data_IF_251903592490
#
_entry.id   IF_251903592490
#
_cell.length_a   1.000
_cell.length_b   1.000
_cell.length_c   1.000
_cell.angle_alpha   90.00
_cell.angle_beta   90.00
_cell.angle_gamma   90.00
#
_symmetry.space_group_name_H-M   'P 1'
#
loop_
_entity.id
_entity.type
_entity.pdbx_description
1 polymer ?
#
# COMPACT_ATOMS: atom_id res chain seq x y z
N UNK A 1 21.09 -23.72 14.88
CA UNK A 1 21.86 -23.20 16.52
C UNK A 1 20.89 -23.23 17.32
N UNK A 2 20.60 -23.17 18.41
CA UNK A 2 20.18 -22.72 19.54
C UNK A 2 20.25 -21.41 20.25
N UNK A 3 19.56 -19.99 19.39
CA UNK A 3 19.89 -18.78 20.38
C UNK A 3 20.29 -17.41 19.81
N UNK A 4 20.93 -17.95 18.62
CA UNK A 4 20.83 -17.02 17.27
C UNK A 4 20.36 -16.59 16.07
N UNK A 5 20.36 -15.69 15.66
CA UNK A 5 19.86 -15.64 14.04
C UNK A 5 21.02 -15.97 13.23
N UNK A 6 21.38 -16.99 12.67
CA UNK A 6 22.52 -17.36 11.73
C UNK A 6 22.23 -15.95 10.63
N UNK A 7 23.06 -16.04 9.47
CA UNK A 7 22.94 -15.86 8.13
C UNK A 7 21.88 -16.62 7.58
N UNK A 8 22.10 -17.85 7.65
CA UNK A 8 20.76 -19.15 7.01
C UNK A 8 19.69 -18.89 7.72
N UNK A 9 19.60 -18.27 8.78
CA UNK A 9 18.08 -17.92 9.43
C UNK A 9 17.87 -16.73 8.65
N UNK A 10 18.59 -15.73 8.60
CA UNK A 10 17.86 -14.50 8.37
C UNK A 10 17.45 -14.57 6.90
N UNK A 11 18.38 -15.38 5.76
CA UNK A 11 18.01 -15.34 4.47
C UNK A 11 16.98 -16.70 4.34
N UNK A 12 16.50 -17.71 5.74
CA UNK A 12 15.91 -18.60 5.69
C UNK A 12 16.42 -19.96 4.57
N UNK A 13 17.37 -20.08 4.15
CA UNK A 13 18.31 -20.75 3.49
C UNK A 13 18.84 -21.87 4.50
N UNK A 14 19.09 -23.35 3.93
CA UNK A 14 19.46 -24.23 4.82
C UNK A 14 21.49 -24.24 4.48
N UNK A 15 21.75 -24.70 5.61
CA UNK A 15 23.30 -24.47 5.33
C UNK A 15 24.02 -26.06 4.12
N UNK A 16 24.53 -25.18 3.36
CA UNK A 16 25.00 -25.74 1.77
C UNK A 16 23.97 -25.24 0.67
N UNK A 17 23.05 -24.79 0.59
CA UNK A 17 22.26 -24.39 -0.48
C UNK A 17 23.26 -23.68 -1.35
N UNK A 18 22.67 -23.98 -3.01
CA UNK A 18 23.31 -23.67 -3.69
C UNK A 18 23.04 -21.64 -4.34
N UNK A 19 24.00 -21.03 -4.71
CA UNK A 19 23.88 -19.78 -4.77
C UNK A 19 22.74 -19.23 -5.38
N UNK A 20 22.08 -20.13 -6.17
CA UNK A 20 20.91 -19.69 -6.98
C UNK A 20 20.07 -19.52 -6.05
N UNK A 21 19.60 -20.14 -4.75
CA UNK A 21 18.43 -20.53 -3.71
C UNK A 21 19.01 -18.95 -2.90
N UNK A 22 19.87 -19.22 -2.77
CA UNK A 22 20.57 -17.37 -1.50
C UNK A 22 20.28 -16.65 -2.57
N UNK A 23 20.63 -16.44 -3.72
CA UNK A 23 19.99 -14.97 -4.44
C UNK A 23 18.48 -14.68 -4.71
N UNK A 24 17.37 -15.83 -4.97
CA UNK A 24 16.01 -16.20 -4.62
C UNK A 24 16.02 -15.60 -3.05
N UNK A 25 16.24 -16.07 -2.16
CA UNK A 25 15.93 -15.68 -0.97
C UNK A 25 16.32 -14.44 -0.27
N UNK A 26 17.53 -13.87 -0.97
CA UNK A 26 18.11 -12.29 -0.66
C UNK A 26 16.60 -11.66 -1.32
N UNK A 27 16.39 -11.73 -2.93
CA UNK A 27 15.26 -11.03 -3.33
C UNK A 27 14.13 -10.94 -2.62
N UNK A 28 13.42 -11.81 -2.05
CA UNK A 28 12.09 -12.18 -1.19
C UNK A 28 12.33 -11.26 -0.31
N UNK A 29 13.27 -11.62 0.47
CA UNK A 29 13.71 -11.03 2.04
C UNK A 29 14.12 -9.14 1.69
N UNK A 30 14.80 -8.38 0.58
CA UNK A 30 14.62 -7.41 0.11
C UNK A 30 13.01 -6.76 -0.04
N UNK A 31 12.27 -7.56 -0.73
CA UNK A 31 10.75 -6.69 -0.51
C UNK A 31 9.79 -6.67 0.93
N UNK A 32 10.51 -7.69 2.01
CA UNK A 32 9.34 -7.98 3.21
C UNK A 32 9.94 -8.60 4.02
N UNK A 33 10.53 -8.23 5.09
CA UNK A 33 11.77 -8.46 5.97
C UNK A 33 11.30 -7.88 7.41
N UNK A 34 11.15 -9.36 8.56
CA UNK A 34 11.33 -8.45 9.73
C UNK A 34 13.03 -8.01 9.93
N UNK A 35 13.80 -8.47 9.30
CA UNK A 35 15.44 -8.07 8.64
C UNK A 35 15.65 -6.88 8.81
N UNK A 36 16.49 -5.74 8.78
CA UNK A 36 17.38 -4.87 8.28
C UNK A 36 18.00 -5.20 6.84
N UNK A 37 17.84 -4.24 6.04
CA UNK A 37 17.98 -4.59 4.64
C UNK A 37 20.00 -4.70 4.79
N UNK A 38 20.47 -3.68 5.32
CA UNK A 38 21.97 -4.09 6.02
C UNK A 38 22.17 -5.76 6.17
N UNK A 39 21.30 -5.96 7.05
CA UNK A 39 21.43 -7.64 7.51
C UNK A 39 21.45 -8.45 6.37
N UNK A 40 20.23 -8.40 6.14
CA UNK A 40 19.98 -9.03 4.78
C UNK A 40 20.91 -9.16 3.66
N UNK A 41 21.47 -7.81 3.51
CA UNK A 41 22.47 -7.94 2.24
C UNK A 41 24.25 -8.25 2.52
N UNK A 42 24.75 -8.31 4.08
CA UNK A 42 25.59 -8.82 4.83
C UNK A 42 24.91 -10.62 4.69
N UNK A 43 24.46 -10.99 5.07
CA UNK A 43 23.97 -12.46 5.19
C UNK A 43 24.30 -13.28 3.38
N UNK A 44 23.84 -12.18 2.53
CA UNK A 44 23.99 -12.47 1.32
C UNK A 44 25.34 -12.52 0.52
N UNK A 45 26.14 -11.38 1.40
CA UNK A 45 27.28 -11.47 1.17
C UNK A 45 28.75 -12.41 1.54
N UNK A 46 27.84 -12.52 2.19
CA UNK A 46 28.65 -13.46 3.44
C UNK A 46 28.33 -15.43 2.84
N UNK A 47 27.41 -15.66 2.66
CA UNK A 47 26.77 -17.07 1.85
C UNK A 47 27.15 -17.26 0.48
N UNK A 48 26.85 -15.97 0.10
CA UNK A 48 27.14 -15.89 -1.92
C UNK A 48 28.62 -16.70 -1.78
N UNK A 49 29.48 -15.89 -1.45
CA UNK A 49 30.77 -16.21 -1.46
C UNK A 49 31.12 -17.27 -0.86
N UNK A 50 32.30 -18.50 -1.17
CA UNK A 50 32.28 -20.02 -0.82
C UNK A 50 33.45 -19.70 0.20
N UNK A 51 34.66 -18.34 0.09
CA UNK A 51 35.25 -18.29 1.25
C UNK A 51 34.78 -17.56 2.14
N UNK A 52 34.01 -16.98 1.89
CA UNK A 52 33.35 -15.83 3.22
C UNK A 52 32.63 -17.04 3.99
N UNK A 53 31.81 -17.77 3.84
CA UNK A 53 30.89 -18.89 3.58
C UNK A 53 31.79 -19.83 4.98
N UNK A 54 32.67 -20.15 4.27
CA UNK A 54 33.71 -21.30 5.01
C UNK A 54 34.31 -20.53 6.15
N UNK A 55 34.16 -19.64 6.27
CA UNK A 55 34.97 -18.61 7.32
C UNK A 55 34.29 -18.35 8.31
N UNK A 56 32.66 -17.84 7.98
CA UNK A 56 30.87 -17.73 8.75
C UNK A 56 30.98 -19.42 9.62
N UNK A 57 31.34 -20.32 8.65
CA UNK A 57 31.03 -21.82 8.87
C UNK A 57 32.03 -21.87 10.32
N UNK A 58 33.18 -21.56 10.44
CA UNK A 58 33.74 -21.72 11.26
C UNK A 58 34.01 -21.19 12.63
N UNK A 59 33.23 -19.52 12.51
CA UNK A 59 32.92 -18.80 13.51
C UNK A 59 31.66 -19.62 14.45
N UNK A 60 30.83 -20.08 13.01
CA UNK A 60 29.47 -20.63 13.99
C UNK A 60 30.23 -21.69 14.90
N UNK A 61 30.98 -22.68 14.62
CA UNK A 61 31.82 -23.58 15.24
C UNK A 61 31.87 -22.85 16.71
N UNK A 62 32.47 -22.06 16.82
CA UNK A 62 33.90 -21.71 18.04
C UNK A 62 32.83 -21.17 18.75
N UNK A 63 31.65 -20.47 18.25
CA UNK A 63 30.37 -20.07 18.75
C UNK A 63 29.54 -20.83 20.14
N UNK A 64 29.28 -22.09 18.82
CA UNK A 64 28.46 -23.23 19.23
C UNK A 64 29.35 -24.03 20.63
N UNK A 65 30.75 -23.86 20.34
CA UNK A 65 31.65 -23.95 21.66
C UNK A 65 31.79 -23.18 22.82
N UNK A 66 31.69 -21.99 22.80
CA UNK A 66 31.06 -21.06 23.57
C UNK A 66 29.87 -21.02 24.02
N UNK A 67 28.91 -21.36 23.41
CA UNK A 67 27.79 -21.35 24.18
C UNK A 67 27.33 -22.53 25.06
N UNK A 68 28.19 -23.42 25.09
CA UNK A 68 27.89 -24.51 26.09
C UNK A 68 28.49 -24.65 27.15
N UNK A 69 29.45 -23.04 27.60
CA UNK A 69 29.62 -22.77 28.37
C UNK A 69 28.94 -21.64 29.02
N UNK A 70 28.12 -20.82 28.90
CA UNK A 70 27.20 -20.58 29.05
C UNK A 70 26.23 -20.53 30.36
N UNK A 71 25.91 -19.70 31.03
CA UNK A 71 24.82 -20.55 32.14
C UNK A 71 23.60 -20.90 31.32
N UNK A 72 23.16 -21.15 32.64
CA UNK A 72 21.71 -22.04 31.87
C UNK A 72 20.28 -20.85 31.89
N UNK A 73 20.18 -19.46 32.29
CA UNK A 73 19.68 -18.32 32.41
C UNK A 73 19.67 -17.78 31.26
N UNK A 74 20.90 -17.30 30.99
CA UNK A 74 21.41 -16.85 29.75
C UNK A 74 21.10 -17.54 28.39
N UNK A 75 21.72 -18.51 28.42
CA UNK A 75 21.14 -19.70 27.59
C UNK A 75 19.85 -19.44 26.93
N UNK A 76 18.98 -19.61 27.81
CA UNK A 76 17.49 -19.82 27.85
C UNK A 76 16.76 -18.39 27.17
N UNK A 77 17.08 -17.88 27.23
CA UNK A 77 16.98 -16.03 27.06
C UNK A 77 17.22 -15.91 25.41
N UNK A 78 18.58 -16.20 25.57
CA UNK A 78 19.01 -16.28 23.90
C UNK A 78 18.65 -17.50 22.53
N UNK A 79 17.98 -18.70 23.40
CA UNK A 79 17.08 -19.49 22.55
C UNK A 79 15.49 -18.57 22.51
N UNK A 80 15.17 -17.99 23.53
CA UNK A 80 14.15 -17.20 23.87
C UNK A 80 13.84 -16.21 22.55
N UNK A 81 14.97 -15.26 23.06
CA UNK A 81 15.16 -14.41 21.62
C UNK A 81 15.24 -14.92 20.10
N UNK A 82 16.11 -15.67 19.96
CA UNK A 82 16.33 -16.66 18.76
C UNK A 82 14.40 -16.67 17.92
N UNK A 83 13.99 -17.91 19.10
CA UNK A 83 12.78 -18.10 18.47
C UNK A 83 11.96 -17.29 18.00
N UNK A 84 11.63 -16.02 19.12
CA UNK A 84 11.04 -14.74 18.43
C UNK A 84 11.09 -14.08 17.55
N UNK A 85 12.23 -13.76 17.07
CA UNK A 85 12.80 -13.32 15.93
C UNK A 85 12.47 -14.20 14.75
N UNK A 86 12.64 -15.24 15.08
CA UNK A 86 12.12 -16.44 13.67
C UNK A 86 10.42 -16.32 13.75
N UNK A 87 9.46 -16.18 14.99
CA UNK A 87 8.34 -16.24 15.09
C UNK A 87 7.89 -14.81 13.78
N UNK A 88 8.32 -13.40 14.56
CA UNK A 88 8.28 -12.55 13.79
C UNK A 88 8.43 -12.55 12.22
N UNK A 89 9.90 -13.04 11.97
CA UNK A 89 9.91 -13.31 10.23
C UNK A 89 8.82 -13.92 9.97
N UNK A 90 8.23 -15.19 10.26
CA UNK A 90 7.37 -16.17 9.93
C UNK A 90 6.24 -15.49 9.63
N UNK A 91 5.65 -14.19 10.54
CA UNK A 91 4.78 -13.43 10.32
C UNK A 91 4.56 -12.47 8.91
N UNK A 92 5.93 -11.97 8.83
CA UNK A 92 6.44 -10.73 8.08
C UNK A 92 6.00 -11.68 6.86
N UNK A 93 6.51 -12.68 6.72
CA UNK A 93 6.42 -13.87 5.58
C UNK A 93 5.00 -14.22 5.15
N UNK A 94 4.59 -14.55 5.85
CA UNK A 94 2.59 -14.57 5.96
C UNK A 94 1.88 -13.47 5.51
N UNK A 95 2.26 -12.35 5.91
CA UNK A 95 1.61 -11.04 5.42
C UNK A 95 2.25 -10.67 4.23
N UNK A 96 2.95 -11.03 3.37
CA UNK A 96 3.67 -10.74 1.93
C UNK A 96 2.47 -10.54 1.19
N UNK A 97 2.36 -12.25 0.84
CA UNK A 97 1.13 -12.46 -0.17
C UNK A 97 -0.42 -11.70 0.23
N UNK A 98 -0.53 -11.73 1.63
CA UNK A 98 -1.61 -11.04 1.51
C UNK A 98 -2.27 -9.34 1.96
N UNK A 99 -0.61 -8.77 1.77
CA UNK A 99 -0.67 -7.07 1.08
C UNK A 99 -0.85 -7.22 -0.42
N UNK A 100 -0.47 -8.13 -1.15
CA UNK A 100 -0.54 -8.08 -2.87
C UNK A 100 -1.98 -8.33 -2.83
N UNK A 101 -2.80 -9.48 -2.52
CA UNK A 101 -3.77 -9.80 -2.17
C UNK A 101 -4.65 -8.74 -2.37
N UNK A 102 -4.67 -8.08 -1.06
CA UNK A 102 -5.41 -7.12 0.02
C UNK A 102 -5.04 -5.97 -0.09
N UNK A 103 -4.45 -5.22 -1.36
CA UNK A 103 -3.43 -4.12 -1.59
C UNK A 103 -4.46 -2.96 -1.03
N UNK A 104 -5.25 -2.25 -1.91
CA UNK A 104 -5.56 -1.48 -1.76
C UNK A 104 -6.45 -1.21 -0.05
N UNK A 105 -7.48 -2.62 0.67
CA UNK A 105 -8.11 -2.65 1.61
C UNK A 105 -6.90 -1.90 2.94
N UNK A 106 -5.55 -2.72 2.85
CA UNK A 106 -4.39 -2.35 3.73
C UNK A 106 -4.30 -0.84 3.93
N UNK A 107 -4.04 -0.09 2.99
CA UNK A 107 -3.48 0.91 2.83
C UNK A 107 -4.85 1.76 3.35
N UNK A 108 -6.05 1.71 2.83
CA UNK A 108 -7.00 2.14 3.36
C UNK A 108 -7.23 2.37 5.22
N UNK A 109 -7.28 0.76 5.53
CA UNK A 109 -7.17 0.41 6.72
C UNK A 109 -6.26 1.12 7.48
N UNK A 110 -5.07 1.70 7.12
CA UNK A 110 -3.70 2.38 7.50
C UNK A 110 -4.19 3.78 7.68
N UNK A 111 -5.43 4.53 7.26
CA UNK A 111 -5.76 5.20 6.81
C UNK A 111 -7.19 5.64 7.45
N UNK A 112 -7.13 4.89 8.43
CA UNK A 112 -8.40 5.14 9.61
C UNK A 112 -9.79 4.93 9.27
N UNK A 113 -9.92 3.92 7.81
CA UNK A 113 -10.47 3.01 7.45
C UNK A 113 -11.91 2.15 8.73
N UNK A 114 -12.76 2.39 8.66
CA UNK A 114 -13.35 1.53 9.82
C UNK A 114 -13.07 -0.39 9.21
N UNK A 115 -12.87 -1.15 10.64
CA UNK A 115 -12.77 -2.72 9.94
C UNK A 115 -14.00 -3.70 9.43
N UNK A 116 -14.24 -4.27 8.82
CA UNK A 116 -15.04 -4.75 8.19
C UNK A 116 -15.95 -5.57 9.49
N UNK A 117 -15.62 -6.18 10.77
CA UNK A 117 -16.27 -5.93 12.00
C UNK A 117 -17.23 -4.69 12.23
N UNK A 118 -16.44 -3.66 12.41
CA UNK A 118 -17.16 -2.37 13.15
C UNK A 118 -17.96 -2.15 11.78
N UNK A 119 -18.08 -2.12 10.49
CA UNK A 119 -18.75 -1.81 9.75
C UNK A 119 -20.20 -2.98 9.78
N UNK A 120 -19.90 -3.77 9.50
CA UNK A 120 -20.77 -4.76 10.06
C UNK A 120 -21.57 -5.22 11.49
N UNK A 121 -21.45 -4.32 12.51
CA UNK A 121 -21.70 -4.03 13.28
C UNK A 121 -21.51 -5.41 14.54
N UNK A 122 -20.65 -5.75 14.30
CA UNK A 122 -20.62 -7.03 14.56
C UNK A 122 -18.77 -7.35 15.73
N UNK A 123 -18.78 -8.31 17.15
CA UNK A 123 -17.90 -8.53 17.63
C UNK A 123 -16.73 -9.10 16.70
N UNK A 124 -15.39 -9.09 16.47
CA UNK A 124 -14.45 -10.17 16.29
C UNK A 124 -14.72 -11.54 16.38
N UNK A 125 -15.11 -11.45 17.55
CA UNK A 125 -14.84 -13.26 18.15
C UNK A 125 -16.08 -13.55 18.05
N UNK A 126 -17.33 -12.94 17.76
CA UNK A 126 -18.38 -13.61 16.95
C UNK A 126 -18.41 -15.00 16.26
N UNK A 127 -19.16 -16.34 16.33
CA UNK A 127 -19.27 -16.99 15.82
C UNK A 127 -19.66 -17.30 14.66
N UNK A 128 -19.12 -18.07 13.34
CA UNK A 128 -19.61 -18.26 12.25
C UNK A 128 -20.63 -18.10 11.63
N UNK A 129 -21.68 -18.52 12.64
CA UNK A 129 -23.08 -18.91 12.44
C UNK A 129 -24.13 -17.90 12.10
N UNK A 130 -23.27 -16.55 13.40
CA UNK A 130 -23.78 -14.91 13.14
C UNK A 130 -23.74 -14.24 11.71
N UNK A 131 -22.69 -14.83 11.90
CA UNK A 131 -22.50 -14.36 9.64
C UNK A 131 -23.51 -14.54 8.97
N UNK A 132 -23.95 -16.04 8.85
CA UNK A 132 -24.66 -16.43 8.12
C UNK A 132 -26.10 -16.13 8.16
N UNK A 133 -26.52 -15.88 9.36
CA UNK A 133 -27.86 -15.16 9.53
C UNK A 133 -27.84 -13.95 8.98
N UNK A 134 -27.27 -13.08 8.71
CA UNK A 134 -27.52 -11.84 8.00
C UNK A 134 -27.04 -11.80 6.44
N UNK A 135 -26.14 -12.25 6.33
CA UNK A 135 -25.81 -12.78 4.74
C UNK A 135 -27.07 -12.47 3.97
N UNK A 136 -28.17 -12.59 3.98
CA UNK A 136 -29.32 -12.80 3.39
C UNK A 136 -30.06 -11.32 3.37
N UNK A 137 -30.22 -10.39 4.30
CA UNK A 137 -30.66 -9.78 5.00
C UNK A 137 -29.67 -8.21 4.97
N UNK A 138 -30.34 -7.38 4.45
CA UNK A 138 -29.86 -6.02 4.19
C UNK A 138 -29.68 -5.10 2.72
N UNK A 139 -28.60 -4.42 2.95
CA UNK A 139 -28.19 -3.70 1.85
C UNK A 139 -27.19 -4.84 0.91
N UNK A 140 -26.79 -4.46 -0.08
CA UNK A 140 -26.01 -5.59 -1.13
C UNK A 140 -24.65 -5.01 -0.25
N UNK A 141 -24.41 -3.99 0.06
CA UNK A 141 -22.73 -4.01 0.52
C UNK A 141 -22.84 -4.59 1.79
N UNK A 142 -23.54 -4.76 2.42
CA UNK A 142 -23.70 -5.92 4.09
C UNK A 142 -23.49 -6.90 3.72
N UNK A 143 -24.50 -7.53 2.57
CA UNK A 143 -24.80 -8.80 2.12
C UNK A 143 -23.31 -9.22 1.61
N UNK A 144 -22.45 -8.36 0.99
CA UNK A 144 -21.15 -8.85 0.65
C UNK A 144 -20.39 -8.74 1.61
N UNK A 145 -20.20 -8.02 2.34
CA UNK A 145 -19.19 -7.99 3.86
C UNK A 145 -19.80 -9.41 4.27
N UNK A 146 -20.93 -9.50 4.65
CA UNK A 146 -21.55 -10.71 5.92
C UNK A 146 -20.82 -12.16 5.00
N UNK A 147 -20.53 -12.16 3.77
CA UNK A 147 -20.35 -13.31 2.98
C UNK A 147 -19.28 -13.49 2.75
N UNK A 148 -18.34 -12.15 2.71
CA UNK A 148 -16.41 -12.27 2.71
C UNK A 148 -16.39 -12.97 4.32
N UNK A 149 -17.03 -12.37 5.39
CA UNK A 149 -16.64 -12.30 6.74
C UNK A 149 -17.00 -14.31 7.33
N UNK A 150 -18.15 -14.82 6.38
CA UNK A 150 -18.20 -16.15 6.33
C UNK A 150 -17.51 -17.01 5.86
N UNK A 151 -16.71 -16.56 4.66
CA UNK A 151 -15.63 -17.33 4.22
C UNK A 151 -14.93 -17.48 5.22
N UNK A 152 -14.09 -18.86 6.01
CA UNK A 152 -13.19 -18.99 6.91
C UNK A 152 -11.77 -18.53 6.40
N UNK A 153 -11.46 -18.87 4.85
CA UNK A 153 -10.04 -18.45 4.61
C UNK A 153 -9.69 -16.64 4.19
N UNK A 154 -11.62 -16.21 3.93
CA UNK A 154 -10.84 -14.68 3.55
C UNK A 154 -10.83 -14.21 5.62
N UNK A 155 -11.07 -14.84 6.48
CA UNK A 155 -11.44 -14.46 7.83
C UNK A 155 -9.99 -14.48 8.70
N UNK A 156 -9.70 -15.66 8.55
CA UNK A 156 -7.85 -15.92 9.08
C UNK A 156 -6.93 -14.83 8.24
N UNK A 157 -6.91 -14.49 6.88
CA UNK A 157 -6.52 -13.78 6.06
C UNK A 157 -6.65 -12.25 6.87
N UNK A 158 -7.52 -11.69 6.79
CA UNK A 158 -8.11 -10.44 7.13
C UNK A 158 -7.44 -10.60 8.79
N UNK A 159 -8.15 -11.04 9.70
CA UNK A 159 -8.09 -11.33 11.22
C UNK A 159 -5.95 -11.11 11.56
N UNK A 160 -5.35 -11.74 10.26
CA UNK A 160 -4.42 -11.89 10.61
C UNK A 160 -3.38 -10.91 10.36
N UNK A 161 -4.25 -9.87 9.36
CA UNK A 161 -3.89 -8.73 8.98
C UNK A 161 -3.84 -7.35 10.02
N UNK A 162 -5.29 -7.92 10.48
CA UNK A 162 -5.31 -6.39 11.80
C UNK A 162 -4.46 -6.81 12.47
N UNK A 163 -4.04 -8.14 12.83
CA UNK A 163 -3.63 -8.64 14.29
C UNK A 163 -1.97 -8.12 13.79
N UNK A 164 -1.84 -8.10 12.50
CA UNK A 164 -0.20 -7.56 12.00
C UNK A 164 0.09 -6.46 12.25
N UNK A 165 -0.85 -5.56 11.60
CA UNK A 165 -0.82 -4.39 11.20
C UNK A 165 -1.46 -3.41 12.97
N UNK A 166 -1.08 -4.32 13.86
CA UNK A 166 -1.87 -3.71 15.38
C UNK A 166 -0.48 -4.16 16.42
N UNK A 167 0.27 -5.21 15.87
CA UNK A 167 1.54 -5.83 16.27
C UNK A 167 2.75 -5.13 15.94
N UNK A 168 3.17 -4.67 14.37
CA UNK A 168 4.06 -4.61 14.06
C UNK A 168 4.07 -3.07 13.39
N UNK A 169 3.34 -1.80 13.18
CA UNK A 169 3.03 -0.64 13.14
C UNK A 169 3.80 -0.29 14.69
N UNK A 170 4.16 0.92 13.95
CA UNK A 170 4.79 1.99 15.27
C UNK A 170 3.65 2.74 15.86
N UNK A 171 3.80 3.09 17.20
CA UNK A 171 2.89 3.52 17.49
C UNK A 171 2.40 4.87 17.53
N UNK A 172 3.24 5.59 16.24
CA UNK A 172 2.54 7.01 15.93
C UNK A 172 1.63 6.41 14.54
N UNK A 173 1.90 6.20 14.00
CA UNK A 173 1.29 5.35 12.55
C UNK A 173 -0.19 4.95 12.93
N UNK A 174 -0.03 3.95 14.23
CA UNK A 174 -1.44 3.26 14.83
C UNK A 174 -2.55 5.07 15.74
N UNK A 175 -1.69 5.84 16.37
CA UNK A 175 -2.26 7.08 16.53
C UNK A 175 -2.63 8.34 15.13
N UNK A 176 -2.35 8.28 14.13
CA UNK A 176 -2.05 8.41 13.08
C UNK A 176 -3.49 7.89 12.34
N UNK A 177 -3.67 6.86 12.69
CA UNK A 177 -5.02 6.12 12.01
C UNK A 177 -6.25 6.21 12.86
N UNK A 178 -6.03 6.69 13.98
CA UNK A 178 -7.10 6.93 14.99
C UNK A 178 -7.48 8.40 14.70
N UNK A 179 -6.83 8.76 14.19
CA UNK A 179 -6.92 10.76 13.94
C UNK A 179 -7.59 10.49 12.66
N UNK A 180 -7.22 10.12 11.69
CA UNK A 180 -7.95 9.54 10.30
C UNK A 180 -9.07 8.80 10.27
N UNK A 181 -9.13 7.88 11.37
CA UNK A 181 -10.78 7.39 11.56
C UNK A 181 -11.69 8.26 11.71
N UNK A 182 -11.73 9.72 12.22
CA UNK A 182 -12.75 10.94 12.29
C UNK A 182 -13.15 11.38 10.62
N UNK A 183 -12.19 11.57 10.38
CA UNK A 183 -12.48 11.79 8.57
C UNK A 183 -13.26 11.05 8.03
N UNK A 184 -13.13 9.55 7.96
CA UNK A 184 -14.52 8.98 7.42
C UNK A 184 -15.32 8.64 8.10
N UNK A 185 -16.02 8.86 9.41
CA UNK A 185 -17.27 9.77 9.55
C UNK A 185 -17.80 10.76 9.24
N UNK A 186 -17.04 11.83 8.42
CA UNK A 186 -17.71 12.87 7.71
C UNK A 186 -17.89 12.59 6.12
N UNK A 187 -17.30 11.41 6.07
CA UNK A 187 -17.17 11.07 4.54
C UNK A 187 -19.12 10.86 4.44
N UNK A 188 -19.56 10.51 3.17
CA UNK A 188 -20.89 10.06 2.76
C UNK A 188 -21.10 8.38 2.57
N UNK A 189 -22.20 7.86 3.65
CA UNK A 189 -21.94 6.38 3.60
C UNK A 189 -22.09 5.77 2.66
N UNK A 190 -22.76 6.09 1.42
CA UNK A 190 -22.79 5.51 0.00
C UNK A 190 -21.37 5.75 -0.56
N UNK A 191 -20.38 6.93 -0.53
CA UNK A 191 -19.32 6.75 -1.08
C UNK A 191 -18.45 5.88 -0.55
N UNK A 192 -18.54 5.61 1.15
CA UNK A 192 -17.74 5.17 2.01
C UNK A 192 -18.04 3.55 1.39
N UNK A 193 -19.18 3.13 1.76
CA UNK A 193 -19.39 1.54 0.67
C UNK A 193 -18.73 1.31 -0.57
N UNK A 194 -19.08 2.31 -1.50
CA UNK A 194 -18.31 2.36 -2.73
C UNK A 194 -16.46 1.61 -2.62
N UNK A 195 -15.85 2.62 -1.76
CA UNK A 195 -14.89 2.54 -1.58
C UNK A 195 -13.77 1.85 -1.05
N UNK A 196 -14.52 0.72 0.10
CA UNK A 196 -14.55 -0.07 0.32
C UNK A 196 -14.68 -1.19 -0.36
N UNK A 197 -15.87 -1.35 -1.15
CA UNK A 197 -15.96 -2.39 -2.07
C UNK A 197 -15.30 -2.64 -3.15
N UNK A 198 -14.60 -1.48 -3.73
CA UNK A 198 -13.50 -1.12 -4.86
C UNK A 198 -12.54 -2.29 -4.36
N UNK A 199 -11.89 -1.23 -3.04
CA UNK A 199 -10.70 -2.33 -2.45
C UNK A 199 -10.79 -3.38 -1.92
N UNK A 200 -11.88 -4.12 -1.73
CA UNK A 200 -11.94 -5.32 -1.59
C UNK A 200 -12.27 -6.30 -2.74
N UNK A 201 -12.64 -6.30 -3.65
CA UNK A 201 -13.38 -6.76 -5.01
C UNK A 201 -11.78 -6.78 -6.37
N UNK A 202 -11.53 -5.46 -6.46
CA UNK A 202 -10.53 -5.15 -7.34
C UNK A 202 -8.94 -5.01 -6.65
N UNK A 203 -7.78 -5.32 -6.95
CA UNK A 203 -6.61 -5.47 -6.02
C UNK A 203 -6.18 -4.28 -6.66
N UNK A 204 -6.35 -3.35 -7.68
CA UNK A 204 -5.74 -2.39 -8.06
C UNK A 204 -7.17 -1.63 -9.10
N UNK A 205 -8.27 -1.43 -8.71
CA UNK A 205 -9.39 -0.92 -9.04
C UNK A 205 -9.25 0.79 -8.65
N UNK A 206 -9.00 0.70 -7.57
CA UNK A 206 -8.36 2.54 -6.90
C UNK A 206 -7.57 2.85 -7.95
N UNK A 207 -6.50 2.18 -7.89
CA UNK A 207 -5.07 2.62 -8.76
C UNK A 207 -5.63 3.22 -9.93
N UNK A 208 -5.96 1.91 -11.06
CA UNK A 208 -6.65 2.17 -12.03
C UNK A 208 -7.85 3.18 -12.51
N UNK A 209 -8.20 3.48 -11.75
CA UNK A 209 -10.04 4.92 -11.19
C UNK A 209 -8.69 6.01 -11.31
N UNK A 210 -7.57 6.04 -10.61
CA UNK A 210 -7.07 7.30 -10.51
C UNK A 210 -6.40 7.21 -11.42
N UNK A 211 -5.69 6.58 -12.06
CA UNK A 211 -4.98 6.30 -13.05
C UNK A 211 -5.59 7.33 -14.45
N UNK A 212 -6.91 6.49 -14.56
CA UNK A 212 -8.03 7.11 -16.21
C UNK A 212 -8.44 8.31 -15.68
N UNK A 213 -8.73 8.39 -14.29
CA UNK A 213 -9.23 10.00 -14.15
C UNK A 213 -8.26 10.90 -14.38
N UNK A 214 -7.24 10.61 -13.92
CA UNK A 214 -5.93 12.03 -14.49
C UNK A 214 -4.97 11.86 -15.97
N UNK A 215 -5.33 10.85 -16.11
CA UNK A 215 -4.98 10.73 -18.12
C UNK A 215 -6.29 11.85 -18.69
N UNK A 216 -7.52 11.80 -18.20
CA UNK A 216 -8.83 11.89 -18.72
C UNK A 216 -8.68 13.59 -18.32
N UNK A 217 -8.35 13.59 -17.56
CA UNK A 217 -8.03 15.69 -17.08
C UNK A 217 -7.32 16.09 -18.17
N UNK A 218 -5.74 15.12 -17.76
CA UNK A 218 -4.75 15.98 -18.97
C UNK A 218 -5.19 16.03 -20.22
N UNK A 219 -5.71 15.14 -20.65
CA UNK A 219 -6.05 15.18 -21.75
C UNK A 219 -7.29 16.26 -22.50
N UNK A 220 -7.91 16.50 -21.05
CA UNK A 220 -9.08 17.60 -21.59
C UNK A 220 -9.07 18.48 -20.12
N UNK A 221 -8.01 19.46 -20.03
CA UNK A 221 -7.41 20.62 -18.69
C UNK A 221 -8.97 21.29 -18.56
N UNK A 222 -9.76 21.52 -19.79
CA UNK A 222 -11.31 22.55 -19.72
C UNK A 222 -12.61 22.09 -19.19
N UNK A 223 -11.73 20.81 -18.84
CA UNK A 223 -13.31 19.80 -18.14
C UNK A 223 -13.28 20.15 -16.70
N UNK A 224 -12.63 20.35 -16.28
CA UNK A 224 -12.16 20.94 -14.79
C UNK A 224 -13.32 21.96 -14.37
N UNK A 225 -13.50 22.39 -15.13
CA UNK A 225 -14.49 23.64 -15.04
C UNK A 225 -15.94 23.23 -15.03
N UNK A 226 -16.16 22.24 -15.36
CA UNK A 226 -17.71 21.37 -15.55
C UNK A 226 -17.54 20.17 -14.79
N UNK A 227 -16.86 19.77 -13.73
CA UNK A 227 -17.07 19.01 -13.15
C UNK A 227 -17.50 19.71 -11.44
N UNK A 228 -17.95 18.75 -10.58
CA UNK A 228 -18.27 18.69 -9.47
C UNK A 228 -16.85 19.27 -9.05
N UNK A 229 -16.72 20.51 -7.47
CA UNK A 229 -18.03 21.05 -7.00
C UNK A 229 -18.72 21.91 -7.83
N UNK A 230 -18.38 22.47 -9.20
CA UNK A 230 -18.89 23.76 -9.93
C UNK A 230 -20.11 23.37 -10.52
N UNK A 231 -20.74 24.28 -10.56
CA UNK A 231 -22.42 23.96 -10.36
C UNK A 231 -22.68 24.03 -11.93
N UNK A 232 -21.93 24.26 -12.67
CA UNK A 232 -22.17 24.10 -13.99
C UNK A 232 -21.25 22.57 -14.54
N UNK A 233 -21.84 22.21 -15.44
CA UNK A 233 -21.96 20.78 -16.34
C UNK A 233 -22.18 20.75 -17.70
N UNK A 234 -21.18 19.66 -18.46
CA UNK A 234 -21.91 19.88 -19.39
C UNK A 234 -22.88 19.51 -20.17
N UNK A 235 -23.55 18.82 -18.96
CA UNK A 235 -25.38 18.36 -18.70
C UNK A 235 -25.94 19.69 -18.48
N UNK A 236 -25.73 20.80 -17.08
CA UNK A 236 -26.40 21.79 -17.25
C UNK A 236 -26.39 23.12 -18.17
N UNK A 237 -25.18 22.92 -18.84
CA UNK A 237 -25.03 23.83 -19.68
C UNK A 237 -25.92 23.43 -21.39
N UNK A 238 -25.49 22.27 -21.15
CA UNK A 238 -27.24 21.95 -22.57
C UNK A 238 -28.59 21.84 -21.71
N UNK A 239 -28.77 22.12 -20.83
CA UNK A 239 -29.99 21.53 -19.88
C UNK A 239 -30.69 20.00 -20.10
N UNK A 240 -29.63 19.13 -20.18
CA UNK A 240 -29.89 18.02 -19.53
C UNK A 240 -29.88 17.67 -18.41
N UNK A 241 -31.07 16.38 -18.61
CA UNK A 241 -30.84 15.13 -16.97
C UNK A 241 -29.81 14.34 -16.96
N UNK A 242 -28.99 13.71 -16.31
CA UNK A 242 -28.27 13.13 -16.47
C UNK A 242 -28.91 11.31 -17.14
N UNK A 243 -29.79 11.32 -16.75
CA UNK A 243 -30.49 10.15 -17.50
C UNK A 243 -30.73 10.05 -18.96
N UNK A 244 -30.75 11.55 -19.75
CA UNK A 244 -30.87 11.83 -21.20
C UNK A 244 -30.37 11.32 -22.24
N UNK A 245 -29.15 10.57 -21.47
CA UNK A 245 -28.09 10.13 -22.15
C UNK A 245 -27.96 8.67 -22.59
N UNK A 246 -29.25 8.27 -21.41
CA UNK A 246 -29.05 6.57 -21.31
C UNK A 246 -29.76 6.01 -23.17
N UNK A 247 -29.28 5.37 -23.46
CA UNK A 247 -29.87 4.59 -24.89
C UNK A 247 -29.23 4.40 -26.15
N UNK A 248 -29.45 4.29 -27.06
CA UNK A 248 -28.90 4.11 -29.03
C UNK A 248 -28.43 5.31 -28.81
N UNK A 249 -27.28 5.15 -29.76
CA UNK A 249 -26.07 6.21 -30.18
C UNK A 249 -26.78 7.21 -30.96
N UNK A 250 -27.82 6.99 -32.01
CA UNK A 250 -28.65 7.78 -32.62
C UNK A 250 -29.93 8.86 -31.56
N UNK A 251 -29.99 7.70 -31.04
CA UNK A 251 -31.14 8.56 -30.02
C UNK A 251 -30.64 9.67 -29.35
N UNK A 252 -29.05 9.41 -28.34
CA UNK A 252 -28.63 10.63 -27.59
C UNK A 252 -28.15 11.17 -28.63
N UNK A 253 -27.65 11.46 -30.18
CA UNK A 253 -27.07 12.29 -30.99
C UNK A 253 -28.45 12.91 -31.09
N UNK A 254 -29.81 12.75 -31.26
CA UNK A 254 -30.96 13.16 -32.00
C UNK A 254 -31.58 14.26 -30.70
N UNK A 255 -31.23 13.63 -29.40
CA UNK A 255 -31.67 14.57 -27.82
C UNK A 255 -30.40 15.60 -27.84
N UNK A 256 -29.65 15.37 -28.12
CA UNK A 256 -28.11 16.36 -27.87
C UNK A 256 -28.53 17.42 -29.19
N UNK A 257 -28.86 16.98 -30.26
CA UNK A 257 -28.93 17.87 -31.62
C UNK A 257 -30.40 18.83 -31.29
N UNK A 258 -31.37 18.37 -30.75
CA UNK A 258 -32.49 18.83 -30.46
C UNK A 258 -32.12 20.10 -29.46
N UNK A 259 -31.56 19.88 -28.44
CA UNK A 259 -31.13 20.99 -27.23
C UNK A 259 -29.95 21.59 -27.69
N UNK A 260 -28.96 21.37 -28.64
CA UNK A 260 -28.01 21.93 -28.82
C UNK A 260 -28.82 23.19 -29.85
N UNK A 261 -29.71 22.77 -30.71
CA UNK A 261 -30.28 23.64 -31.92
C UNK A 261 -30.57 25.08 -31.21
N UNK A 262 -31.70 25.48 -30.15
CA UNK A 262 -31.81 26.01 -29.65
C UNK A 262 -31.24 27.06 -29.03
N UNK A 263 -29.85 26.86 -28.60
CA UNK A 263 -28.82 27.55 -27.48
C UNK A 263 -28.40 27.89 -28.31
N UNK A 264 -27.34 29.53 -28.03
CA UNK A 264 -26.75 30.29 -28.34
C UNK A 264 -25.54 29.56 -28.07
N UNK A 265 -24.66 30.16 -29.69
CA UNK A 265 -23.37 29.11 -29.85
C UNK A 265 -22.16 29.59 -29.65
N UNK A 266 -22.11 29.83 -28.17
CA UNK A 266 -20.67 29.89 -27.23
C UNK A 266 -20.12 29.26 -27.06
N UNK A 267 -18.83 29.54 -27.07
CA UNK A 267 -17.76 28.76 -26.82
C UNK A 267 -17.84 27.26 -25.87
N UNK A 268 -18.50 27.91 -24.61
CA UNK A 268 -18.89 27.03 -23.51
C UNK A 268 -20.05 25.87 -24.06
N UNK A 269 -21.03 26.05 -25.09
CA UNK A 269 -21.94 25.31 -25.39
C UNK A 269 -21.63 24.66 -26.74
N UNK A 270 -20.56 24.91 -27.10
CA UNK A 270 -20.36 24.32 -28.59
C UNK A 270 -19.16 23.23 -27.44
N UNK A 271 -18.86 23.78 -26.75
CA UNK A 271 -17.73 22.45 -26.16
C UNK A 271 -18.82 21.51 -25.42
N UNK A 272 -19.24 22.24 -24.61
CA UNK A 272 -20.70 20.74 -23.87
C UNK A 272 -21.24 19.92 -24.84
N UNK A 273 -21.57 20.33 -26.41
CA UNK A 273 -22.54 19.63 -27.15
C UNK A 273 -20.94 19.00 -27.95
N UNK A 274 -19.78 19.53 -28.12
CA UNK A 274 -18.62 18.30 -29.21
C UNK A 274 -18.14 17.35 -28.20
N UNK A 275 -18.22 17.83 -26.54
CA UNK A 275 -17.90 16.19 -26.17
C UNK A 275 -19.13 15.31 -26.38
N UNK A 276 -20.04 15.71 -25.42
CA UNK A 276 -21.29 14.74 -25.57
C UNK A 276 -21.32 14.00 -26.38
N UNK A 277 -21.76 14.69 -27.67
CA UNK A 277 -22.23 14.36 -28.99
C UNK A 277 -20.76 13.02 -29.38
N UNK A 278 -19.92 13.15 -29.17
CA UNK A 278 -18.66 12.14 -29.32
C UNK A 278 -18.62 10.87 -28.39
N UNK A 279 -18.88 9.83 -28.71
CA UNK A 279 -19.21 8.84 -27.61
C UNK A 279 -18.08 8.62 -26.31
N UNK A 280 -17.00 8.11 -27.29
CA UNK A 280 -15.49 7.70 -26.26
C UNK A 280 -15.93 8.85 -25.39
N UNK A 281 -15.52 10.33 -25.61
CA UNK A 281 -15.50 11.52 -24.39
C UNK A 281 -16.93 11.68 -23.66
N UNK A 282 -17.76 11.27 -24.45
CA UNK A 282 -19.32 11.43 -23.29
C UNK A 282 -18.71 10.08 -22.70
N UNK A 283 -18.83 9.08 -22.56
CA UNK A 283 -18.46 8.16 -21.71
C UNK A 283 -17.42 8.48 -20.68
N UNK A 284 -16.45 8.57 -20.81
CA UNK A 284 -14.99 9.50 -20.12
C UNK A 284 -15.79 10.35 -19.21
N UNK A 285 -16.21 11.41 -19.86
CA UNK A 285 -16.84 12.95 -18.96
C UNK A 285 -17.57 12.13 -18.01
N UNK A 286 -18.82 11.66 -18.52
CA UNK A 286 -20.04 10.82 -17.41
C UNK A 286 -19.22 10.26 -16.31
N UNK A 287 -17.93 8.73 -16.78
CA UNK A 287 -18.08 8.31 -15.96
C UNK A 287 -17.30 9.16 -14.34
N UNK A 288 -16.21 10.06 -15.09
CA UNK A 288 -15.71 11.52 -14.37
C UNK A 288 -16.84 11.78 -13.26
N UNK A 289 -17.49 11.74 -13.94
CA UNK A 289 -19.15 12.46 -12.95
C UNK A 289 -19.55 11.98 -12.15
N UNK A 290 -19.36 10.52 -12.59
CA UNK A 290 -20.53 9.81 -11.41
C UNK A 290 -19.07 9.43 -10.02
N UNK A 291 -17.71 9.37 -10.49
CA UNK A 291 -16.59 9.22 -9.91
C UNK A 291 -16.05 10.31 -8.87
N UNK A 292 -16.26 11.74 -8.95
CA UNK A 292 -15.66 12.68 -8.66
C UNK A 292 -15.77 12.71 -7.11
N UNK A 293 -16.88 12.37 -6.48
CA UNK A 293 -17.17 12.62 -4.80
C UNK A 293 -16.11 11.43 -3.91
N UNK A 294 -16.10 10.16 -5.27
CA UNK A 294 -14.78 9.23 -4.53
C UNK A 294 -13.72 9.63 -5.03
N UNK A 295 -13.31 10.34 -5.77
CA UNK A 295 -12.06 10.98 -6.02
C UNK A 295 -11.31 12.17 -5.16
N UNK A 296 -12.39 12.83 -5.11
CA UNK A 296 -12.51 13.74 -3.55
C UNK A 296 -12.09 13.11 -1.93
N UNK A 297 -13.28 12.29 -2.11
CA UNK A 297 -13.00 11.48 -0.98
C UNK A 297 -11.66 11.31 -0.39
N UNK A 298 -11.17 10.57 -1.43
CA UNK A 298 -9.81 9.84 -1.74
C UNK A 298 -8.87 10.68 -1.37
N UNK A 299 -8.56 11.95 -2.13
CA UNK A 299 -7.84 12.57 -1.81
C UNK A 299 -7.76 14.00 -0.57
N UNK A 300 -8.98 13.41 -0.51
CA UNK A 300 -9.16 14.34 1.90
C UNK A 300 -8.37 13.00 2.64
N UNK A 301 -8.61 11.78 2.41
CA UNK A 301 -7.75 10.94 3.00
C UNK A 301 -6.67 11.09 3.22
N UNK A 302 -5.43 11.32 1.82
CA UNK A 302 -4.52 10.80 1.17
C UNK A 302 -3.69 12.50 1.27
N UNK A 303 -4.34 13.74 1.53
CA UNK A 303 -3.57 15.04 1.46
C UNK A 303 -2.81 15.45 2.70
N UNK A 304 -3.48 15.02 4.29
CA UNK A 304 -2.80 15.57 5.57
C UNK A 304 -1.27 14.62 5.42
N UNK A 305 -0.72 14.60 4.58
CA UNK A 305 0.54 14.17 4.94
C UNK A 305 1.52 14.91 4.71
N UNK A 306 1.06 16.52 4.94
CA UNK A 306 1.99 17.76 4.13
C UNK A 306 1.84 18.89 5.28
N UNK A 307 0.51 19.01 6.47
CA UNK A 307 0.85 19.90 7.17
C UNK A 307 1.70 20.23 8.56
N UNK A 308 2.88 19.50 8.21
CA UNK A 308 3.77 19.30 9.34
C UNK A 308 5.08 19.93 9.13
N UNK A 309 5.37 20.12 7.66
CA UNK A 309 6.95 21.15 7.32
C UNK A 309 6.06 22.34 7.08
N UNK A 310 6.92 23.43 8.40
CA UNK A 310 6.95 24.81 8.15
C UNK A 310 7.98 25.18 7.30
N UNK A 311 7.96 25.17 6.25
CA UNK A 311 9.05 25.49 5.54
C UNK A 311 8.55 27.07 4.15
N UNK A 312 8.69 27.77 4.34
CA UNK A 312 8.31 28.82 3.26
C UNK A 312 7.67 28.92 2.22
N UNK A 313 7.15 29.73 2.03
CA UNK A 313 5.47 29.95 1.08
C UNK A 313 5.97 30.33 -0.62
N UNK A 314 7.57 30.66 -0.65
CA UNK A 314 7.19 31.69 -2.30
C UNK A 314 8.68 30.74 -2.67
N UNK A 315 9.11 29.05 -2.29
CA UNK A 315 10.04 28.88 -3.63
C UNK A 315 9.30 27.34 -3.81
N UNK A 316 8.04 27.41 -4.02
CA UNK A 316 7.30 26.46 -5.08
C UNK A 316 7.66 26.43 -6.74
N UNK A 317 8.46 26.18 -7.53
CA UNK A 317 8.28 25.80 -8.90
C UNK A 317 7.51 24.86 -8.61
N UNK A 318 6.33 24.60 -9.30
CA UNK A 318 5.32 23.79 -9.38
C UNK A 318 6.16 22.75 -10.26
N UNK A 319 6.84 21.90 -10.00
CA UNK A 319 7.10 20.51 -11.05
C UNK A 319 6.06 19.58 -11.63
N UNK A 320 5.30 19.79 -12.79
CA UNK A 320 4.36 18.49 -12.87
C UNK A 320 5.03 17.35 -12.67
N UNK A 321 4.08 16.44 -11.49
CA UNK A 321 3.95 15.20 -11.72
C UNK A 321 4.44 14.33 -10.70
N UNK A 322 4.25 14.92 -9.20
CA UNK A 322 4.51 13.52 -8.39
C UNK A 322 4.13 13.97 -6.89
N UNK A 323 2.38 13.30 -7.06
CA UNK A 323 2.23 13.20 -5.41
C UNK A 323 1.07 12.04 -5.61
N UNK A 324 0.20 10.97 -6.37
CA UNK A 324 0.05 9.79 -5.95
C UNK A 324 0.79 8.87 -6.02
N UNK A 325 1.87 9.37 -6.63
CA UNK A 325 3.22 8.30 -7.11
C UNK A 325 3.90 8.39 -5.29
N UNK A 326 4.52 9.29 -4.61
CA UNK A 326 5.58 9.71 -3.68
C UNK A 326 4.62 8.99 -2.91
N UNK A 327 2.70 8.98 -2.21
CA UNK A 327 2.72 8.59 -1.72
C UNK A 327 2.20 6.76 -1.47
N UNK A 328 2.89 6.02 -2.22
CA UNK A 328 2.88 4.97 -3.31
C UNK A 328 3.78 4.50 -3.11
N UNK A 329 5.07 5.37 -3.24
CA UNK A 329 6.59 4.87 -3.18
C UNK A 329 7.18 5.45 -1.66
N UNK A 330 6.51 6.12 -0.84
CA UNK A 330 6.71 6.23 0.57
C UNK A 330 6.52 5.38 1.40
N UNK A 331 4.86 5.03 1.13
CA UNK A 331 4.63 3.60 1.81
C UNK A 331 5.39 2.58 1.49
N UNK A 332 5.96 1.85 0.07
CA UNK A 332 6.87 1.07 -0.32
C UNK A 332 8.08 1.37 0.37
N UNK A 333 8.75 2.65 0.53
CA UNK A 333 10.07 2.86 1.11
C UNK A 333 10.13 3.27 2.67
N UNK A 334 8.60 2.79 3.71
CA UNK A 334 8.30 2.14 4.66
C UNK A 334 8.07 1.16 5.36
N UNK A 335 8.43 -0.25 4.51
CA UNK A 335 8.19 -1.20 4.13
C UNK A 335 9.95 -1.55 4.30
N UNK A 336 10.54 -0.78 3.28
CA UNK A 336 12.25 -0.56 2.76
C UNK A 336 12.89 -0.08 3.86
N UNK A 337 14.09 -0.43 4.27
CA UNK A 337 14.52 0.70 4.89
C UNK A 337 15.42 1.73 3.94
N UNK A 338 15.25 3.03 4.21
CA UNK A 338 16.77 3.99 4.17
C UNK A 338 16.70 4.86 4.90
N UNK A 339 17.34 5.02 6.14
CA UNK A 339 18.05 6.41 6.13
C UNK A 339 18.98 6.91 5.33
N UNK A 340 18.66 8.35 5.18
CA UNK A 340 19.70 9.16 4.50
C UNK A 340 20.46 8.57 3.11
N UNK A 341 20.17 8.88 1.84
CA UNK A 341 21.40 9.44 0.89
C UNK A 341 22.43 9.89 1.56
N UNK A 342 23.41 9.08 1.57
CA UNK A 342 24.49 10.38 0.91
C UNK A 342 25.09 10.89 -0.19
N UNK A 343 25.05 12.01 -0.05
CA UNK A 343 25.81 12.80 -1.32
C UNK A 343 26.63 12.55 -1.68
N UNK A 344 26.82 12.49 -3.20
CA UNK A 344 27.95 11.64 -3.83
C UNK A 344 29.25 12.27 -3.33
N UNK A 345 30.32 10.98 -2.82
CA UNK A 345 31.30 11.05 -2.08
C UNK A 345 32.41 10.15 -2.75
N UNK A 346 32.54 10.41 -3.90
CA UNK A 346 34.01 9.84 -4.66
C UNK A 346 35.21 9.52 -4.24
N UNK A 347 35.06 8.65 -2.30
CA UNK A 347 36.52 8.87 -1.64
C UNK A 347 36.44 7.57 -0.81
N UNK A 348 36.07 6.38 -1.16
CA UNK A 348 36.36 5.46 -0.07
C UNK A 348 37.03 4.25 -1.18
N UNK A 349 37.73 4.57 -1.08
CA UNK A 349 39.01 3.22 -1.54
C UNK A 349 40.60 3.08 -1.16
N UNK A 350 40.41 3.85 0.28
CA UNK A 350 41.51 4.10 1.15
C UNK A 350 41.15 3.46 2.45
N UNK A 351 40.12 2.84 3.00
CA UNK A 351 39.48 2.35 4.26
C UNK A 351 40.11 0.86 3.97
N UNK A 352 39.84 -0.01 3.23
CA UNK A 352 40.10 -1.47 3.25
C UNK A 352 41.26 -1.79 3.50
N UNK A 353 42.67 -0.70 2.93
CA UNK A 353 43.63 -0.41 3.36
C UNK A 353 44.26 -0.79 5.20
N UNK A 354 43.23 0.25 5.54
CA UNK A 354 43.53 0.30 7.59
C UNK A 354 43.36 -0.61 7.86
N UNK A 355 42.04 -1.66 7.99
CA UNK A 355 41.58 -2.66 8.73
C UNK A 355 41.87 -3.64 8.26
N UNK A 356 42.96 -4.29 7.07
CA UNK A 356 43.56 -4.55 7.09
C UNK A 356 44.64 -5.07 7.60
N UNK A 357 44.79 -3.59 8.28
CA UNK A 357 46.70 -3.69 8.88
C UNK A 357 46.10 -3.91 10.32
N UNK A 358 45.13 -3.63 10.81
CA UNK A 358 45.18 -3.49 12.64
C UNK A 358 44.31 -5.41 12.82
N UNK A 359 44.16 -6.18 11.44
CA UNK A 359 43.93 -7.52 12.02
C UNK A 359 45.64 -8.32 11.95
N UNK A 360 46.38 -7.59 11.34
CA UNK A 360 47.24 -8.52 11.88
C UNK A 360 48.20 -8.07 12.34
N UNK A 361 48.27 -6.66 13.31
CA UNK A 361 48.63 -5.96 14.55
C UNK A 361 48.00 -6.97 15.96
N UNK A 362 47.15 -8.09 15.72
CA UNK A 362 46.36 -8.44 17.22
C UNK A 362 47.03 -9.92 17.28
N UNK A 363 47.36 -10.75 15.76
CA UNK A 363 47.84 -11.80 15.81
C UNK A 363 49.45 -12.17 16.02
N UNK A 364 50.19 -10.74 16.59
CA UNK A 364 51.80 -11.13 16.48
C UNK A 364 52.12 -11.02 18.00
N UNK A 365 51.36 -11.62 18.79
CA UNK A 365 51.70 -11.43 20.57
C UNK A 365 51.71 -13.06 20.64
#
# INVERSE_FOLDING_TARGET
MEGTPTYYCVLGVEKGAAKSQIEQACEKKQGFSSYNDEVIEEAFDVLSNPGLAKEYNKLLFIFEQITKCIPPHEKNELIKNHADNINTEKEYFRMGPILEKYKWYHVLYMKGMPDLYEVAGIAQDSPEESFKKYSDSGSEFMRQIYSLLSDKSFREDYDFLIYFINTHSEPEILEKRKIHRRKWEQIDNQIVEKIILNALNEPFGITNNIFRSRETINNNHDWLRYLPPNEETFLSVLGLERDSLSGEKKEVEKTLREKYRYLEKTAKINLAYSVLKNTSLREDYLWLLENQEIFDALNDLFSTEFDLAEDDPDEIEWEDNEIPYEIIRAFINSISNEEEKPKKNKKRRNAINHTQQTLDEIFEI
#
